data_IF_217456012755
#
_entry.id   IF_217456012755
#
_cell.length_a   1.000
_cell.length_b   1.000
_cell.length_c   1.000
_cell.angle_alpha   90.00
_cell.angle_beta   90.00
_cell.angle_gamma   90.00
#
_symmetry.space_group_name_H-M   'P 1'
#
loop_
_entity.id
_entity.type
_entity.pdbx_description
1 polymer ?
#
# COMPACT_ATOMS: atom_id res chain seq x y z
N UNK A 1 -29.66 -65.52 -39.97
CA UNK A 1 -28.09 -64.45 -39.66
C UNK A 1 -27.80 -63.57 -39.16
N UNK A 2 -27.24 -63.48 -37.63
CA UNK A 2 -26.52 -62.63 -36.91
C UNK A 2 -25.13 -62.29 -36.51
N UNK A 3 -24.41 -61.79 -37.04
CA UNK A 3 -24.18 -60.84 -35.91
C UNK A 3 -23.80 -59.41 -36.44
N UNK A 4 -23.46 -58.35 -35.76
CA UNK A 4 -22.20 -58.44 -34.62
C UNK A 4 -22.97 -56.15 -34.02
N UNK A 5 -22.94 -56.56 -32.38
CA UNK A 5 -23.01 -55.29 -31.97
C UNK A 5 -21.26 -54.88 -31.62
N UNK A 6 -20.69 -54.47 -31.66
CA UNK A 6 -19.65 -53.93 -31.88
C UNK A 6 -19.72 -52.84 -30.20
N UNK A 7 -19.15 -53.89 -29.07
CA UNK A 7 -18.54 -52.35 -27.64
C UNK A 7 -17.63 -52.17 -28.25
N UNK A 8 -17.33 -50.73 -28.04
CA UNK A 8 -15.97 -50.20 -28.04
C UNK A 8 -15.55 -49.54 -26.78
N UNK A 9 -14.46 -49.45 -26.08
CA UNK A 9 -14.17 -49.18 -24.54
C UNK A 9 -14.02 -48.07 -24.30
N UNK A 10 -14.69 -47.51 -23.16
CA UNK A 10 -14.78 -46.54 -22.09
C UNK A 10 -12.85 -46.28 -22.38
N UNK A 11 -12.36 -45.15 -21.96
CA UNK A 11 -10.97 -44.78 -22.22
C UNK A 11 -11.25 -43.66 -21.50
N UNK A 12 -11.56 -43.55 -19.63
CA UNK A 12 -11.82 -42.00 -18.84
C UNK A 12 -10.58 -41.68 -18.84
N UNK A 13 -9.70 -40.99 -19.42
CA UNK A 13 -8.26 -40.79 -19.71
C UNK A 13 -9.02 -39.18 -18.12
N UNK A 14 -8.48 -39.45 -16.91
CA UNK A 14 -9.01 -38.04 -16.22
C UNK A 14 -7.43 -37.80 -15.97
N UNK A 15 -7.49 -36.60 -15.89
CA UNK A 15 -6.04 -35.82 -15.91
C UNK A 15 -6.10 -35.47 -14.65
N UNK A 16 -5.17 -35.75 -14.00
CA UNK A 16 -4.39 -35.00 -12.64
C UNK A 16 -4.60 -33.89 -12.66
N UNK A 17 -4.79 -33.02 -12.90
CA UNK A 17 -4.84 -31.58 -12.45
C UNK A 17 -4.50 -31.06 -11.04
N UNK A 18 -2.82 -31.57 -10.78
CA UNK A 18 -2.16 -30.95 -9.88
C UNK A 18 -2.93 -29.67 -9.30
N UNK A 19 -3.97 -29.36 -8.35
CA UNK A 19 -4.31 -28.35 -7.33
C UNK A 19 -2.88 -27.68 -6.86
N UNK A 20 -2.16 -26.79 -7.95
CA UNK A 20 -0.90 -25.94 -7.12
C UNK A 20 -2.13 -25.41 -6.25
N UNK A 21 -1.44 -24.79 -4.69
CA UNK A 21 -2.04 -24.47 -3.77
C UNK A 21 -1.57 -23.27 -4.12
N UNK A 22 -3.06 -22.33 -4.59
CA UNK A 22 -2.88 -20.79 -4.69
C UNK A 22 -2.63 -20.04 -3.12
N UNK A 23 -1.29 -19.74 -3.51
CA UNK A 23 -0.94 -18.42 -2.21
C UNK A 23 -1.87 -17.74 -2.08
N UNK A 24 -2.65 -17.47 -1.20
CA UNK A 24 -3.54 -16.48 -0.83
C UNK A 24 -2.92 -15.20 -0.10
N UNK A 25 -2.79 -14.06 -0.47
CA UNK A 25 -2.55 -12.62 -0.66
C UNK A 25 -2.57 -12.51 0.76
N UNK A 26 -1.28 -11.80 1.46
CA UNK A 26 -1.55 -12.03 3.02
C UNK A 26 -2.95 -10.71 3.41
N UNK A 27 -3.66 -11.10 4.54
CA UNK A 27 -4.81 -10.65 4.89
C UNK A 27 -4.22 -8.82 5.49
N UNK A 28 -5.06 -7.76 4.17
CA UNK A 28 -4.91 -6.48 4.66
C UNK A 28 -5.83 -6.16 5.58
N UNK A 29 -5.18 -5.42 6.36
CA UNK A 29 -5.99 -4.76 8.17
C UNK A 29 -6.05 -3.47 7.86
N UNK A 30 -6.81 -2.31 8.03
CA UNK A 30 -6.91 -0.87 7.88
C UNK A 30 -5.98 -0.18 9.05
N UNK A 31 -5.31 0.78 8.61
CA UNK A 31 -4.58 1.67 9.33
C UNK A 31 -5.33 2.96 9.59
N UNK A 32 -5.58 3.85 10.17
CA UNK A 32 -5.96 4.70 10.19
C UNK A 32 -5.23 5.51 10.86
N UNK A 33 -5.03 6.99 10.40
CA UNK A 33 -3.65 7.86 10.17
C UNK A 33 -4.08 9.34 10.30
N UNK A 34 -3.98 10.21 11.56
CA UNK A 34 -3.66 11.28 11.09
C UNK A 34 -2.37 12.58 10.99
N UNK A 35 -2.22 12.91 9.71
CA UNK A 35 -1.35 13.79 9.46
C UNK A 35 -0.38 14.91 10.58
N UNK A 36 0.49 14.84 10.74
CA UNK A 36 1.03 16.25 11.65
C UNK A 36 2.46 16.19 11.47
N UNK A 37 3.22 16.95 12.49
CA UNK A 37 4.85 17.38 12.01
C UNK A 37 5.90 16.11 12.87
N UNK A 38 5.17 14.91 13.55
CA UNK A 38 5.98 13.73 13.80
C UNK A 38 6.10 13.27 12.34
N UNK A 39 5.08 13.10 11.59
CA UNK A 39 5.25 12.10 10.35
C UNK A 39 6.53 12.63 9.39
N UNK A 40 6.69 11.83 8.70
CA UNK A 40 7.90 11.80 7.47
C UNK A 40 7.78 10.98 6.46
N UNK A 41 7.75 11.65 5.69
CA UNK A 41 7.82 10.94 4.06
C UNK A 41 9.23 10.75 3.45
N UNK A 42 9.53 9.37 3.07
CA UNK A 42 10.78 9.43 2.68
C UNK A 42 10.59 8.67 1.16
N UNK A 43 10.82 9.41 0.40
CA UNK A 43 11.23 8.82 -1.07
C UNK A 43 11.88 8.10 -1.49
N UNK A 44 12.10 6.84 -2.45
CA UNK A 44 13.12 6.17 -3.19
C UNK A 44 12.94 6.14 -4.67
N UNK A 45 13.85 6.66 -5.36
CA UNK A 45 14.04 6.06 -6.74
C UNK A 45 15.25 4.56 -6.73
N UNK A 46 15.23 4.11 -7.30
CA UNK A 46 15.85 2.58 -7.16
C UNK A 46 15.92 2.52 -6.11
N UNK A 47 14.35 0.67 -5.94
CA UNK A 47 14.40 0.36 -4.80
C UNK A 47 15.76 -0.71 -4.87
N UNK A 48 16.55 -0.82 -3.81
CA UNK A 48 17.62 -1.66 -3.84
C UNK A 48 17.69 -3.53 -3.48
N UNK A 49 16.79 -3.89 -4.35
CA UNK A 49 16.45 -4.95 -4.18
C UNK A 49 16.78 -6.05 -5.17
N UNK A 50 17.46 -5.26 -6.30
CA UNK A 50 17.83 -6.03 -7.52
C UNK A 50 16.76 -6.65 -8.42
N UNK A 51 15.62 -6.72 -8.52
CA UNK A 51 14.66 -6.66 -8.73
C UNK A 51 14.02 -5.50 -9.77
N UNK A 52 14.16 -4.28 -9.72
CA UNK A 52 12.82 -3.58 -9.39
C UNK A 52 13.43 -2.34 -9.45
N UNK A 53 14.48 -2.38 -10.21
CA UNK A 53 15.52 -1.02 -10.69
C UNK A 53 14.76 -0.15 -11.71
N UNK A 54 14.22 1.01 -11.18
CA UNK A 54 13.32 1.86 -11.82
C UNK A 54 12.10 2.15 -11.11
N UNK A 55 11.71 1.44 -10.21
CA UNK A 55 10.32 1.88 -9.23
C UNK A 55 10.72 2.62 -8.41
N UNK A 56 9.46 3.98 -8.29
CA UNK A 56 9.64 4.36 -7.38
C UNK A 56 8.94 3.97 -6.02
N UNK A 57 9.56 4.25 -4.80
CA UNK A 57 8.66 3.73 -3.67
C UNK A 57 8.70 5.24 -2.31
N UNK A 58 7.52 5.13 -1.73
CA UNK A 58 7.35 6.21 -0.66
C UNK A 58 7.49 5.35 0.83
N UNK A 59 8.05 5.21 1.36
CA UNK A 59 7.82 5.04 3.01
C UNK A 59 6.87 6.18 3.24
N UNK A 60 6.12 6.35 4.97
CA UNK A 60 5.63 7.35 5.58
C UNK A 60 5.94 6.12 7.00
N UNK A 61 6.85 7.24 7.80
CA UNK A 61 6.97 6.73 9.37
C UNK A 61 5.67 8.09 10.23
N UNK A 62 5.81 7.52 11.65
CA UNK A 62 4.34 7.43 12.07
C UNK A 62 4.82 7.54 13.93
N UNK A 63 4.26 7.87 14.31
CA UNK A 63 3.81 7.57 15.78
C UNK A 63 3.18 6.53 16.07
N UNK A 64 2.65 5.92 16.53
CA UNK A 64 1.49 5.03 17.05
C UNK A 64 0.82 5.34 18.29
N UNK A 65 -0.38 5.37 17.86
CA UNK A 65 -1.55 5.69 18.58
C UNK A 65 -1.76 5.05 20.30
N UNK A 66 -1.86 5.38 21.12
CA UNK A 66 -2.49 4.71 22.28
C UNK A 66 -3.86 4.68 22.36
N UNK A 67 -4.89 5.50 21.27
CA UNK A 67 -6.07 5.49 21.37
C UNK A 67 -6.82 4.82 20.02
N UNK A 68 -7.53 3.55 20.45
CA UNK A 68 -8.19 3.09 19.22
C UNK A 68 -8.61 3.46 18.48
N UNK A 69 -8.85 3.56 17.01
CA UNK A 69 -9.50 4.18 15.51
C UNK A 69 -9.22 5.76 16.27
N UNK A 70 -8.62 6.20 17.24
CA UNK A 70 -8.73 7.85 17.14
C UNK A 70 -6.88 8.31 17.44
N UNK A 71 -6.63 8.54 15.95
CA UNK A 71 -5.34 8.79 16.11
C UNK A 71 -5.11 10.13 16.34
N UNK A 72 -3.98 10.77 17.57
CA UNK A 72 -3.04 12.35 17.58
C UNK A 72 -2.71 12.64 15.68
N UNK A 73 -1.70 13.67 16.02
CA UNK A 73 -1.54 14.36 14.77
C UNK A 73 -0.19 13.77 14.74
N UNK A 74 0.22 13.76 13.71
CA UNK A 74 1.40 12.28 13.16
C UNK A 74 1.47 10.99 13.65
N UNK A 75 0.08 10.36 14.31
CA UNK A 75 -0.23 8.78 14.74
C UNK A 75 -1.19 8.37 13.45
N UNK A 76 -0.47 6.93 14.00
CA UNK A 76 -1.67 5.86 13.05
C UNK A 76 -1.68 5.01 14.17
N UNK A 77 -3.26 4.11 14.00
CA UNK A 77 -3.27 3.33 14.74
C UNK A 77 -4.39 2.48 13.78
N UNK A 78 -4.72 0.95 14.24
CA UNK A 78 -5.22 0.04 13.74
C UNK A 78 -7.14 0.28 13.94
N UNK A 79 -7.23 -0.10 13.28
CA UNK A 79 -9.31 0.20 13.08
C UNK A 79 -9.53 -0.39 14.77
N UNK A 80 -9.23 -1.65 15.10
CA UNK A 80 -9.38 -2.68 16.17
C UNK A 80 -9.19 -2.75 17.24
N UNK A 81 -7.72 -2.02 17.38
CA UNK A 81 -6.84 -2.01 18.34
C UNK A 81 -6.10 -1.08 18.48
N UNK A 82 -4.86 -0.95 19.60
CA UNK A 82 -3.78 -0.19 19.58
C UNK A 82 -2.75 -1.25 19.20
N UNK A 83 -1.43 -0.63 18.93
CA UNK A 83 -0.32 -0.69 18.29
C UNK A 83 0.41 -2.31 19.54
N UNK A 84 0.52 -3.15 19.34
CA UNK A 84 1.43 -4.08 19.83
C UNK A 84 3.17 -4.09 19.44
N UNK A 85 3.58 -4.26 20.81
CA UNK A 85 5.02 -3.91 21.09
C UNK A 85 5.97 -4.62 20.03
N UNK A 86 6.50 -4.61 19.19
CA UNK A 86 7.70 -4.89 17.97
C UNK A 86 6.69 -4.52 16.78
N UNK A 87 5.18 -4.23 16.25
CA UNK A 87 4.85 -4.06 15.30
C UNK A 87 5.40 -2.59 14.63
N UNK A 88 5.61 -2.49 13.56
CA UNK A 88 6.40 -1.86 12.51
C UNK A 88 5.86 -0.14 12.50
N UNK A 89 6.40 1.03 13.01
CA UNK A 89 6.03 2.51 12.95
C UNK A 89 5.86 3.41 11.17
N UNK A 90 5.88 2.48 10.28
CA UNK A 90 5.79 2.39 8.82
C UNK A 90 5.16 1.88 8.01
N UNK A 91 4.46 2.61 7.02
CA UNK A 91 4.12 1.87 5.98
C UNK A 91 4.54 2.19 4.50
N UNK A 92 4.70 1.49 3.67
CA UNK A 92 5.40 2.07 2.45
C UNK A 92 4.36 1.02 1.07
N UNK A 93 4.77 2.16 -0.05
CA UNK A 93 4.09 2.13 -0.97
C UNK A 93 4.67 2.27 -2.18
N UNK A 94 5.10 0.65 -2.83
CA UNK A 94 5.38 1.13 -4.14
C UNK A 94 4.41 1.51 -5.12
N UNK A 95 5.03 2.58 -6.56
CA UNK A 95 4.33 2.79 -7.47
C UNK A 95 5.45 3.14 -8.79
N UNK A 96 4.54 3.13 -9.81
CA UNK A 96 5.26 3.86 -11.14
C UNK A 96 5.09 5.37 -11.27
N UNK A 97 5.48 6.13 -9.65
CA UNK A 97 4.73 7.35 -9.90
C UNK A 97 5.76 8.22 -9.61
N UNK A 98 6.45 9.11 -9.93
CA UNK A 98 7.18 9.71 -9.37
C UNK A 98 6.34 11.26 -9.15
N UNK A 99 6.77 12.32 -8.40
CA UNK A 99 6.07 13.52 -8.07
C UNK A 99 7.53 14.42 -7.98
N UNK A 100 6.92 15.64 -7.71
CA UNK A 100 7.50 17.00 -7.47
C UNK A 100 6.60 17.77 -6.27
N UNK A 101 7.62 18.48 -5.83
CA UNK A 101 7.07 19.60 -5.00
C UNK A 101 7.87 20.62 -5.04
N UNK A 102 6.73 21.72 -5.25
CA UNK A 102 7.71 23.23 -5.48
C UNK A 102 8.01 23.54 -4.28
N UNK A 103 9.34 23.93 -4.41
CA UNK A 103 9.88 24.74 -2.90
C UNK A 103 10.33 25.91 -2.97
N UNK A 104 9.83 27.15 -2.51
CA UNK A 104 10.21 28.45 -2.25
C UNK A 104 11.50 28.67 -2.09
N UNK A 105 12.29 30.15 -2.47
CA UNK A 105 13.34 30.51 -2.14
C UNK A 105 13.78 30.37 -0.39
N UNK A 106 12.80 30.24 0.33
CA UNK A 106 12.82 30.42 1.41
C UNK A 106 12.72 28.61 2.43
N UNK A 107 12.88 27.89 1.21
CA UNK A 107 12.98 26.53 1.57
C UNK A 107 11.56 26.19 2.33
N UNK A 108 10.81 26.84 1.73
CA UNK A 108 9.01 26.14 2.15
C UNK A 108 8.76 25.41 1.10
N UNK A 109 7.88 24.26 1.46
CA UNK A 109 7.14 23.92 0.76
C UNK A 109 6.34 24.37 -0.17
N UNK A 110 5.83 25.06 -1.46
CA UNK A 110 4.75 25.77 -1.80
C UNK A 110 3.41 24.73 -1.40
N UNK A 111 2.61 25.98 -1.22
CA UNK A 111 1.02 25.84 -1.00
C UNK A 111 0.26 26.42 -1.60
N UNK A 112 -1.43 26.42 -1.89
CA UNK A 112 -1.95 26.95 -1.88
C UNK A 112 -3.61 26.89 -1.44
N UNK A 113 -4.92 27.22 -1.74
CA UNK A 113 -6.08 27.49 -1.06
C UNK A 113 -6.27 25.54 -1.22
N UNK A 114 -6.21 24.98 -1.98
CA UNK A 114 -5.89 23.64 -1.88
C UNK A 114 -4.89 22.71 -1.31
N UNK A 115 -4.08 23.17 -0.79
CA UNK A 115 -2.88 22.46 0.34
C UNK A 115 -1.34 22.84 -0.63
N UNK A 116 -0.57 21.38 -0.03
CA UNK A 116 0.75 21.53 -0.97
C UNK A 116 0.43 21.35 -2.86
N UNK A 117 1.14 21.80 -2.76
CA UNK A 117 1.89 22.13 -4.57
C UNK A 117 2.52 20.73 -4.53
N UNK A 118 1.67 19.87 -4.78
CA UNK A 118 2.30 18.67 -5.57
C UNK A 118 1.89 18.17 -6.86
N UNK A 119 2.84 17.83 -7.46
CA UNK A 119 2.55 17.23 -8.56
C UNK A 119 3.11 15.91 -9.31
N UNK A 120 1.95 14.66 -9.03
CA UNK A 120 2.31 13.54 -9.03
C UNK A 120 2.86 13.22 -10.52
N UNK A 121 3.88 13.08 -11.00
CA UNK A 121 3.71 12.40 -12.52
C UNK A 121 3.70 10.90 -12.64
N UNK A 122 2.43 10.98 -13.85
CA UNK A 122 1.42 9.89 -14.07
C UNK A 122 0.37 9.95 -13.84
N UNK A 123 -0.36 9.01 -14.40
CA UNK A 123 -1.85 9.22 -14.75
C UNK A 123 -2.53 7.37 -14.44
N UNK A 124 -3.04 7.62 -13.09
CA UNK A 124 -3.87 6.55 -12.79
C UNK A 124 -4.37 6.26 -11.29
N UNK A 125 -4.43 5.35 -10.76
CA UNK A 125 -4.73 5.13 -9.67
C UNK A 125 -3.78 5.17 -8.29
N UNK A 126 -2.86 4.91 -8.75
CA UNK A 126 -1.11 4.60 -7.79
C UNK A 126 -1.25 5.95 -7.85
N UNK A 127 -0.99 7.15 -9.01
CA UNK A 127 -0.65 8.51 -8.39
C UNK A 127 -2.01 9.17 -8.03
N UNK A 128 -2.92 9.14 -7.57
CA UNK A 128 -4.29 9.22 -6.44
C UNK A 128 -3.59 9.07 -4.99
N UNK A 129 -3.75 7.34 -4.69
CA UNK A 129 -3.20 6.87 -3.90
C UNK A 129 -1.78 7.89 -3.08
N UNK A 130 -0.85 7.92 -3.94
CA UNK A 130 0.33 8.90 -3.45
C UNK A 130 0.13 10.49 -2.86
N UNK A 131 -0.87 11.13 -3.93
CA UNK A 131 -1.49 12.05 -3.68
C UNK A 131 -2.19 12.10 -2.49
N UNK A 132 -3.20 11.60 -2.19
CA UNK A 132 -3.90 11.15 -0.84
C UNK A 132 -2.97 10.92 0.06
N UNK A 133 -1.88 10.16 0.33
CA UNK A 133 -0.88 9.65 1.37
C UNK A 133 -0.01 11.06 1.42
N UNK A 134 -0.10 11.95 0.79
CA UNK A 134 1.13 12.73 0.87
C UNK A 134 0.12 13.82 1.67
N UNK A 135 -1.07 14.54 1.26
CA UNK A 135 -1.79 15.25 1.05
C UNK A 135 -2.44 14.80 2.31
N UNK A 136 -2.89 14.10 3.33
CA UNK A 136 -3.17 13.71 4.42
C UNK A 136 -2.20 14.17 5.53
N UNK A 137 -0.51 13.43 4.88
CA UNK A 137 0.33 13.46 6.08
C UNK A 137 0.27 15.09 6.31
N UNK A 138 0.77 15.88 4.91
CA UNK A 138 1.36 17.57 5.26
C UNK A 138 -0.09 18.39 5.88
N UNK A 139 -1.21 18.04 5.93
CA UNK A 139 -2.20 19.15 5.67
C UNK A 139 -2.84 18.59 6.99
N UNK A 140 -2.47 17.19 7.68
CA UNK A 140 -2.69 17.33 9.30
C UNK A 140 -4.31 16.22 8.97
N UNK A 141 -4.26 16.09 7.71
CA UNK A 141 -6.03 15.22 7.91
C UNK A 141 -5.87 13.69 8.02
N UNK A 142 -7.05 13.27 8.43
CA UNK A 142 -7.32 11.94 8.27
C UNK A 142 -7.07 11.12 7.00
N UNK A 143 -6.89 10.40 7.11
CA UNK A 143 -6.59 8.69 6.12
C UNK A 143 -6.64 8.03 5.90
N UNK A 144 -6.83 6.80 5.30
CA UNK A 144 -6.72 5.24 5.92
C UNK A 144 -5.86 4.91 4.50
N UNK A 145 -4.86 3.45 4.79
CA UNK A 145 -4.30 2.45 4.42
C UNK A 145 -4.88 1.07 4.59
N UNK A 146 -4.81 0.71 3.55
CA UNK A 146 -5.20 -0.87 3.86
C UNK A 146 -3.66 -1.66 3.74
N UNK A 147 -3.45 -2.11 5.02
CA UNK A 147 -1.53 -2.92 4.88
C UNK A 147 -1.69 -4.47 5.41
N UNK A 148 -0.73 -4.90 5.02
CA UNK A 148 -0.15 -6.36 5.67
C UNK A 148 1.46 -6.04 6.42
N UNK A 149 1.65 -6.69 7.24
CA UNK A 149 3.33 -6.92 7.80
C UNK A 149 4.22 -7.55 7.18
N UNK A 150 5.01 -7.17 6.00
CA UNK A 150 6.00 -7.35 5.54
C UNK A 150 7.46 -7.72 6.39
N UNK A 151 7.33 -7.87 7.77
CA UNK A 151 8.61 -8.61 8.44
C UNK A 151 9.71 -6.61 8.68
N UNK A 152 9.09 -5.44 8.75
CA UNK A 152 10.01 -4.53 8.79
C UNK A 152 9.22 -3.43 8.85
N UNK A 153 8.43 -2.96 7.80
CA UNK A 153 7.45 -2.25 7.10
C UNK A 153 6.11 -2.80 6.95
N UNK A 154 5.46 -1.90 6.98
CA UNK A 154 3.84 -1.86 6.63
C UNK A 154 3.46 -2.02 5.27
N UNK A 155 2.50 -2.99 4.36
CA UNK A 155 2.94 -3.04 2.92
C UNK A 155 1.61 -2.49 2.58
N UNK A 156 1.64 -1.12 2.17
CA UNK A 156 0.09 -1.00 1.64
C UNK A 156 -0.61 -1.67 0.64
N UNK A 157 -1.63 -2.42 0.34
CA UNK A 157 -2.69 -2.80 -0.79
C UNK A 157 -3.37 -1.92 -1.10
N UNK A 158 -4.05 -0.68 -0.30
CA UNK A 158 -4.98 0.16 -0.96
C UNK A 158 -4.75 1.18 0.05
N UNK A 159 -5.13 2.23 -0.46
CA UNK A 159 -5.38 3.85 0.28
C UNK A 159 -6.66 3.89 -0.11
N UNK A 160 -7.03 4.99 1.08
CA UNK A 160 -8.41 4.52 1.37
C UNK A 160 -9.48 3.40 1.80
N UNK A 161 -10.68 3.73 2.44
CA UNK A 161 -11.74 2.86 2.87
C UNK A 161 -11.97 1.87 2.33
#
# INVERSE_FOLDING_TARGET
MKPTKAMAACAILSAMMGTMPALAEPASYPLICRGGPDMRIATAHDVPDGVNTGQNAMTVYFRASANPANPGPGECVWMDRTFRPGEPENFWIKGNVEFSFQVYGNGRVASDGSGIRLNPEGSGPEAQDWKEIVNGVMNGGVFTVQVYNGGGSMIVTRVGP
#
